data_IF_916619187523
#
_entry.id   IF_916619187523
#
_cell.length_a   1.000
_cell.length_b   1.000
_cell.length_c   1.000
_cell.angle_alpha   90.00
_cell.angle_beta   90.00
_cell.angle_gamma   90.00
#
_symmetry.space_group_name_H-M   'P 1'
#
loop_
_entity.id
_entity.type
_entity.pdbx_description
1 polymer ?
#
# COMPACT_ATOMS: atom_id res chain seq x y z
N UNK A 1 35.88 11.77 9.04
CA UNK A 1 35.11 11.25 7.89
C UNK A 1 33.39 11.04 8.35
N UNK A 2 32.87 11.12 7.77
CA UNK A 2 31.06 11.15 7.78
C UNK A 2 31.08 9.39 8.04
N UNK A 3 30.28 9.46 9.52
CA UNK A 3 29.63 7.48 9.61
C UNK A 3 28.07 8.04 9.16
N UNK A 4 28.43 7.84 7.50
CA UNK A 4 27.15 7.35 6.13
C UNK A 4 27.03 5.97 6.62
N UNK A 5 25.80 5.59 6.92
CA UNK A 5 25.37 4.15 7.02
C UNK A 5 25.68 3.15 8.39
N UNK A 6 25.66 3.50 9.16
CA UNK A 6 25.03 2.27 10.23
C UNK A 6 23.26 2.33 9.91
N UNK A 7 23.78 1.28 9.09
CA UNK A 7 21.90 0.32 9.26
C UNK A 7 21.25 -0.16 10.16
N UNK A 8 19.85 0.34 10.69
CA UNK A 8 19.11 0.03 11.32
C UNK A 8 18.00 -1.82 11.37
N UNK A 9 18.21 -2.04 12.27
CA UNK A 9 17.26 -3.31 11.77
C UNK A 9 15.72 -2.63 12.89
N UNK A 10 14.81 -2.87 12.63
CA UNK A 10 13.67 -2.66 13.63
C UNK A 10 13.17 -3.98 13.39
N UNK A 11 13.01 -4.59 14.39
CA UNK A 11 12.22 -5.92 14.20
C UNK A 11 10.64 -5.69 15.07
N UNK A 12 9.59 -6.37 14.41
CA UNK A 12 8.39 -6.31 14.72
C UNK A 12 7.44 -7.56 14.86
N UNK A 13 7.11 -7.78 16.21
CA UNK A 13 6.09 -8.67 16.27
C UNK A 13 4.64 -8.52 15.72
N UNK A 14 4.50 -9.62 14.58
CA UNK A 14 3.52 -9.46 14.11
C UNK A 14 2.05 -9.81 14.93
N UNK A 15 2.10 -10.45 16.08
CA UNK A 15 1.40 -11.15 16.92
C UNK A 15 1.06 -10.46 17.65
N UNK A 16 1.96 -9.14 18.03
CA UNK A 16 1.40 -7.90 18.82
C UNK A 16 0.71 -6.49 17.95
N UNK A 17 1.16 -6.83 16.88
CA UNK A 17 0.63 -5.61 15.72
C UNK A 17 -1.32 -5.52 15.68
N UNK A 18 -1.65 -3.94 16.10
CA UNK A 18 -3.07 -4.06 16.07
C UNK A 18 -3.21 -2.58 15.61
N UNK A 19 -4.76 -2.84 14.84
CA UNK A 19 -4.84 -1.58 13.66
C UNK A 19 -3.79 -1.96 12.12
N UNK A 20 -3.99 -2.49 11.48
CA UNK A 20 -3.10 -2.58 10.19
C UNK A 20 -3.57 -2.59 9.21
N UNK A 21 -2.88 -2.01 8.17
CA UNK A 21 -3.69 -2.62 6.24
C UNK A 21 -2.57 -2.27 5.67
N UNK A 22 -2.71 -2.50 4.05
CA UNK A 22 -2.03 -2.58 3.28
C UNK A 22 -2.49 -1.00 2.47
N UNK A 23 -1.31 -0.38 1.72
CA UNK A 23 -1.46 1.01 1.12
C UNK A 23 -0.13 0.87 0.57
N UNK A 24 -0.76 1.02 -1.18
CA UNK A 24 0.40 0.47 -2.55
C UNK A 24 1.09 -0.65 -2.09
N UNK A 25 0.64 -1.52 -1.33
CA UNK A 25 1.52 -2.90 -1.63
C UNK A 25 2.84 -2.71 -0.12
N UNK A 26 2.66 -1.74 0.45
CA UNK A 26 3.20 -1.28 1.91
C UNK A 26 2.23 -1.48 3.24
N UNK A 27 2.84 -2.27 3.78
CA UNK A 27 2.29 -2.41 5.68
C UNK A 27 2.23 -0.86 6.25
N UNK A 28 0.56 -0.37 6.75
CA UNK A 28 0.77 0.67 7.18
C UNK A 28 0.02 0.14 8.92
N UNK A 29 0.97 0.60 9.95
CA UNK A 29 0.90 0.22 11.32
C UNK A 29 1.08 0.65 12.02
N UNK A 30 -0.01 1.06 13.29
CA UNK A 30 0.34 2.12 14.42
C UNK A 30 1.54 0.99 15.59
N UNK A 31 2.56 1.48 15.95
CA UNK A 31 3.48 0.49 16.63
C UNK A 31 3.59 1.00 17.86
N UNK A 32 3.32 0.45 18.91
CA UNK A 32 3.34 0.34 20.17
C UNK A 32 5.52 0.09 20.55
N UNK A 33 6.36 0.87 20.78
CA UNK A 33 7.51 0.37 21.55
C UNK A 33 8.18 1.84 20.76
N UNK A 34 9.40 1.61 20.22
CA UNK A 34 10.62 2.59 19.96
C UNK A 34 10.90 3.25 18.97
N UNK A 35 9.58 3.85 18.48
CA UNK A 35 9.02 4.57 17.09
C UNK A 35 9.82 5.62 17.04
N UNK A 36 10.54 6.23 18.32
CA UNK A 36 11.50 7.38 18.16
C UNK A 36 12.47 7.44 17.61
N UNK A 37 13.06 6.08 17.53
CA UNK A 37 14.75 5.35 17.24
C UNK A 37 14.48 5.36 15.75
N UNK A 38 13.26 4.92 14.88
CA UNK A 38 13.51 4.66 13.81
C UNK A 38 13.32 5.79 12.52
N UNK A 39 14.05 5.36 11.37
CA UNK A 39 14.23 6.12 10.62
C UNK A 39 13.98 5.64 8.91
N UNK A 40 13.54 6.55 7.97
CA UNK A 40 13.20 6.49 6.86
C UNK A 40 14.10 5.59 6.26
N UNK A 41 14.04 4.74 5.60
CA UNK A 41 15.50 3.23 4.94
C UNK A 41 15.80 2.42 5.82
N UNK A 42 15.51 2.29 7.33
CA UNK A 42 15.21 1.10 8.16
C UNK A 42 14.93 0.02 7.47
N UNK A 43 15.72 -0.81 7.73
CA UNK A 43 15.59 -2.08 7.37
C UNK A 43 15.12 -2.90 8.52
N UNK A 44 13.10 -3.02 8.42
CA UNK A 44 12.24 -3.82 8.84
C UNK A 44 12.09 -5.69 8.75
N UNK A 45 12.21 -6.10 10.21
CA UNK A 45 12.53 -7.54 9.96
C UNK A 45 11.19 -8.01 10.47
N UNK A 46 9.95 -8.61 10.24
CA UNK A 46 8.93 -9.08 10.92
C UNK A 46 8.98 -10.24 11.28
N UNK A 47 8.78 -10.55 12.86
CA UNK A 47 8.67 -12.16 13.46
C UNK A 47 7.36 -12.29 13.54
N UNK A 48 7.26 -13.85 13.20
CA UNK A 48 6.26 -14.40 14.36
C UNK A 48 6.74 -15.46 14.85
N UNK A 49 6.42 -15.70 16.33
CA UNK A 49 7.90 -16.41 17.05
C UNK A 49 9.02 -16.14 17.03
N UNK A 50 9.55 -17.39 16.38
CA UNK A 50 11.50 -17.37 16.20
C UNK A 50 11.57 -17.41 14.40
N UNK A 51 10.41 -17.25 13.94
CA UNK A 51 10.63 -17.10 12.31
C UNK A 51 10.67 -15.72 12.07
N UNK A 52 11.21 -15.41 11.17
CA UNK A 52 11.42 -13.90 10.41
C UNK A 52 10.62 -14.52 9.24
N UNK A 53 9.10 -14.17 8.81
CA UNK A 53 8.12 -14.41 7.75
C UNK A 53 8.45 -13.06 6.48
N UNK A 54 8.74 -12.03 6.99
CA UNK A 54 8.65 -11.01 6.26
C UNK A 54 9.70 -10.13 6.32
N UNK A 55 10.12 -9.12 5.37
CA UNK A 55 11.03 -8.25 5.96
C UNK A 55 10.71 -7.22 4.53
N UNK A 56 11.24 -5.54 5.00
CA UNK A 56 10.75 -4.16 4.15
C UNK A 56 11.75 -3.54 4.91
N UNK A 57 11.59 -1.99 4.26
CA UNK A 57 12.01 -0.64 4.77
C UNK A 57 10.87 -0.38 5.60
N UNK A 58 11.59 0.89 6.44
CA UNK A 58 10.39 1.99 6.83
C UNK A 58 10.61 2.87 5.15
N UNK A 59 9.40 3.07 4.94
CA UNK A 59 9.38 4.09 4.03
C UNK A 59 8.50 5.14 4.17
N UNK A 60 8.04 5.60 5.12
CA UNK A 60 7.33 6.94 5.51
C UNK A 60 6.66 6.90 7.36
N UNK A 61 6.50 7.76 7.52
CA UNK A 61 5.59 8.13 9.17
C UNK A 61 4.61 8.98 8.61
N UNK A 62 3.74 9.16 8.98
CA UNK A 62 2.76 9.41 9.10
C UNK A 62 2.19 9.82 10.57
N UNK A 63 2.24 10.69 10.62
CA UNK A 63 1.50 11.76 10.94
C UNK A 63 -0.06 11.86 11.02
N UNK A 64 -0.63 11.02 12.30
CA UNK A 64 -2.16 11.24 12.41
C UNK A 64 -2.78 12.90 12.16
N UNK A 65 -3.43 13.12 11.20
CA UNK A 65 -3.70 14.91 11.05
C UNK A 65 -3.23 15.70 12.47
N UNK A 66 -2.56 16.31 12.91
CA UNK A 66 -2.36 17.52 14.00
C UNK A 66 -3.15 18.76 13.52
N UNK A 67 -4.38 18.02 14.13
CA UNK A 67 -5.11 19.69 13.73
C UNK A 67 -6.92 18.99 13.75
N UNK A 68 -7.36 18.13 13.69
CA UNK A 68 -8.64 17.49 13.72
C UNK A 68 -9.06 16.24 14.82
N UNK A 69 -9.19 16.72 15.84
CA UNK A 69 -9.51 15.64 17.18
C UNK A 69 -11.15 15.08 16.05
N UNK A 70 -10.80 13.62 15.58
CA UNK A 70 -11.78 12.95 15.88
C UNK A 70 -11.99 11.95 17.13
N UNK A 71 -13.52 12.71 17.80
CA UNK A 71 -13.94 12.24 19.22
C UNK A 71 -12.78 12.50 20.08
N UNK A 72 -12.10 13.27 19.78
CA UNK A 72 -11.34 13.99 21.27
C UNK A 72 -9.90 12.68 21.87
N UNK A 73 -9.67 11.77 20.77
CA UNK A 73 -8.33 10.93 20.81
C UNK A 73 -7.51 10.97 19.84
N UNK A 74 -6.19 11.30 20.32
CA UNK A 74 -4.89 11.69 19.58
C UNK A 74 -5.12 10.56 18.37
N UNK A 75 -4.62 10.54 17.26
CA UNK A 75 -4.54 9.64 15.98
C UNK A 75 -2.97 9.36 16.26
N UNK A 76 -2.80 8.11 16.17
CA UNK A 76 -1.38 7.03 17.09
C UNK A 76 -0.19 7.84 16.30
N UNK A 77 1.30 7.93 15.88
CA UNK A 77 2.24 8.00 15.17
C UNK A 77 1.84 6.93 14.00
N UNK A 78 1.76 6.71 13.52
CA UNK A 78 1.88 5.41 11.90
C UNK A 78 3.34 5.30 11.38
N UNK A 79 3.60 4.20 11.01
CA UNK A 79 4.60 3.88 9.88
C UNK A 79 4.20 3.21 8.89
N UNK A 80 4.74 3.49 7.79
CA UNK A 80 4.72 3.13 6.37
C UNK A 80 5.62 2.11 6.45
N UNK A 81 5.76 0.92 5.83
CA UNK A 81 6.71 -0.08 5.79
C UNK A 81 6.94 -0.69 4.14
N UNK A 82 7.16 -0.77 2.99
CA UNK A 82 7.80 -2.13 2.38
C UNK A 82 7.69 -3.58 2.84
N UNK A 83 6.41 -3.97 3.67
CA UNK A 83 7.04 -5.35 4.06
C UNK A 83 6.88 -6.61 3.55
N UNK A 84 7.69 -7.22 2.99
CA UNK A 84 7.23 -8.14 1.31
C UNK A 84 7.98 -9.36 2.31
N UNK A 85 6.62 -10.50 2.22
CA UNK A 85 6.49 -12.14 2.09
C UNK A 85 7.66 -12.61 1.77
N UNK A 86 8.47 -13.91 2.61
CA UNK A 86 9.27 -14.53 2.36
C UNK A 86 8.79 -15.53 2.33
N UNK A 87 9.33 -15.89 0.75
CA UNK A 87 8.68 -17.21 0.09
C UNK A 87 8.97 -18.83 1.39
N UNK A 88 10.00 -18.67 1.85
CA UNK A 88 10.81 -19.26 2.54
C UNK A 88 11.21 -18.52 4.28
N UNK A 89 10.48 -19.21 5.46
CA UNK A 89 10.78 -18.57 6.63
C UNK A 89 12.40 -18.58 6.93
N UNK A 90 13.12 -17.93 7.09
CA UNK A 90 14.25 -17.65 7.42
C UNK A 90 14.20 -17.90 9.41
N UNK A 91 15.23 -19.04 9.43
CA UNK A 91 15.42 -19.37 11.23
C UNK A 91 16.15 -18.32 11.96
N UNK A 92 15.68 -17.59 12.83
CA UNK A 92 16.57 -16.95 13.79
C UNK A 92 17.56 -18.58 14.79
N UNK A 93 18.83 -18.26 14.47
CA UNK A 93 19.34 -19.21 15.64
C UNK A 93 19.52 -18.82 17.00
N UNK A 94 19.82 -19.59 18.70
CA UNK A 94 19.84 -19.56 19.20
C UNK A 94 20.66 -18.15 20.02
N UNK A 95 21.97 -18.55 19.29
CA UNK A 95 22.78 -17.65 19.13
C UNK A 95 22.62 -15.79 18.76
N UNK A 96 21.90 -15.98 17.94
CA UNK A 96 21.12 -14.62 17.24
C UNK A 96 20.39 -14.03 18.05
N UNK A 97 19.65 -14.77 18.26
CA UNK A 97 17.87 -14.26 19.30
C UNK A 97 18.84 -13.98 20.53
N UNK A 98 19.95 -14.46 21.37
CA UNK A 98 20.82 -13.87 22.59
C UNK A 98 21.64 -12.85 22.18
N UNK A 99 22.09 -12.49 20.90
CA UNK A 99 22.73 -11.05 20.42
C UNK A 99 21.43 -10.43 20.42
N UNK A 100 20.60 -10.54 19.77
CA UNK A 100 18.98 -9.63 20.12
C UNK A 100 18.70 -9.14 21.38
N UNK A 101 18.73 -9.68 22.22
CA UNK A 101 18.22 -9.85 23.58
C UNK A 101 19.41 -8.81 24.84
N UNK A 102 20.62 -9.56 24.68
CA UNK A 102 21.68 -7.82 24.96
C UNK A 102 21.90 -7.14 23.88
N UNK A 103 21.71 -6.54 22.71
CA UNK A 103 21.26 -5.37 22.19
C UNK A 103 20.35 -5.08 22.52
N UNK A 104 19.29 -5.33 23.10
CA UNK A 104 17.77 -4.88 23.31
C UNK A 104 17.83 -4.06 25.16
N UNK A 105 18.90 -5.22 25.53
CA UNK A 105 18.75 -4.91 26.82
C UNK A 105 20.28 -4.11 27.43
N UNK A 106 20.89 -3.70 26.28
CA UNK A 106 21.79 -2.49 26.58
C UNK A 106 21.28 -1.37 26.25
N UNK A 107 20.01 -1.26 25.58
CA UNK A 107 19.61 -0.02 24.65
C UNK A 107 17.86 0.04 26.16
N UNK A 108 18.08 -0.46 26.89
CA UNK A 108 17.08 -0.64 28.27
C UNK A 108 15.73 -1.11 28.37
N UNK A 109 15.99 -2.16 26.73
CA UNK A 109 14.21 -2.84 26.48
C UNK A 109 14.32 -4.59 26.88
N UNK A 110 13.53 -4.18 27.30
CA UNK A 110 13.45 -5.98 27.55
C UNK A 110 12.48 -6.65 26.44
N UNK A 111 13.33 -7.88 25.86
CA UNK A 111 12.62 -8.21 24.56
C UNK A 111 11.42 -8.75 25.03
N UNK A 112 11.01 -9.61 26.21
CA UNK A 112 9.83 -10.43 26.33
C UNK A 112 8.42 -9.28 26.34
N UNK A 113 9.00 -7.79 27.00
CA UNK A 113 7.51 -6.83 27.11
C UNK A 113 7.61 -6.09 25.93
N UNK A 114 8.21 -6.23 24.34
CA UNK A 114 8.10 -5.75 23.22
C UNK A 114 6.35 -5.74 23.16
N UNK A 115 6.50 -4.64 23.15
CA UNK A 115 4.73 -4.35 22.74
C UNK A 115 4.49 -4.45 21.26
N UNK A 116 5.25 -4.27 20.51
CA UNK A 116 5.10 -4.69 18.87
C UNK A 116 6.55 -3.92 18.02
N UNK A 117 7.16 -3.15 18.60
CA UNK A 117 8.50 -2.80 17.64
C UNK A 117 9.49 -2.68 18.45
N UNK A 118 10.78 -2.84 18.24
CA UNK A 118 12.21 -2.31 18.72
C UNK A 118 13.02 -2.42 17.52
N UNK A 119 13.47 -0.92 17.96
CA UNK A 119 14.42 -0.25 17.02
C UNK A 119 16.36 -1.04 17.45
N UNK A 120 17.05 -1.58 16.75
CA UNK A 120 18.39 -1.58 17.20
C UNK A 120 18.97 -0.78 16.31
N UNK A 121 20.26 -0.70 16.97
CA UNK A 121 21.36 0.49 16.34
C UNK A 121 22.90 -0.78 15.59
N UNK A 122 22.86 -1.23 14.52
CA UNK A 122 23.65 -1.79 13.64
C UNK A 122 25.52 -1.77 14.37
N UNK A 123 25.69 -1.08 15.68
CA UNK A 123 26.57 -1.09 16.63
C UNK A 123 27.14 -2.25 17.19
N UNK A 124 25.82 -3.10 17.47
CA UNK A 124 26.12 -4.14 17.87
C UNK A 124 25.67 -5.52 16.84
N UNK A 125 25.66 -5.25 15.52
CA UNK A 125 25.41 -6.15 14.68
C UNK A 125 26.07 -6.85 13.79
N UNK A 126 27.60 -7.04 14.54
CA UNK A 126 28.20 -7.95 13.95
C UNK A 126 28.35 -9.04 14.36
N UNK A 127 27.27 -9.60 15.40
CA UNK A 127 26.71 -10.44 15.59
C UNK A 127 25.54 -11.42 14.53
N UNK A 128 24.74 -10.03 13.88
CA UNK A 128 24.04 -10.33 13.22
C UNK A 128 24.42 -9.72 11.38
N UNK A 129 25.11 -9.58 11.37
CA UNK A 129 26.12 -9.80 9.88
C UNK A 129 25.50 -10.64 8.66
N UNK A 130 25.80 -11.92 9.49
CA UNK A 130 25.41 -13.41 8.78
C UNK A 130 23.81 -12.91 8.85
N UNK A 131 22.82 -12.51 8.94
CA UNK A 131 21.64 -12.39 9.13
C UNK A 131 21.11 -11.31 8.44
N UNK A 132 21.77 -10.16 8.53
CA UNK A 132 21.94 -8.80 7.74
C UNK A 132 21.56 -9.04 6.35
N UNK A 133 23.05 -10.09 5.91
CA UNK A 133 23.22 -10.27 4.69
C UNK A 133 22.60 -11.11 3.67
N UNK A 134 21.78 -12.03 4.66
CA UNK A 134 20.58 -12.64 4.39
C UNK A 134 19.27 -11.61 3.87
N UNK A 135 19.39 -11.09 4.90
CA UNK A 135 17.88 -10.72 4.83
C UNK A 135 17.55 -9.13 3.63
N UNK A 136 19.12 -8.74 3.56
CA UNK A 136 19.19 -7.77 2.87
C UNK A 136 18.83 -8.28 1.11
N UNK A 137 19.30 -9.39 0.93
CA UNK A 137 19.51 -10.28 0.00
C UNK A 137 18.06 -10.42 -0.59
N UNK A 138 17.46 -10.99 0.49
CA UNK A 138 15.82 -11.70 0.68
C UNK A 138 14.94 -10.32 -0.48
N UNK A 139 15.58 -9.63 0.72
CA UNK A 139 14.37 -8.16 0.37
C UNK A 139 15.00 -7.60 -1.22
N UNK A 140 15.96 -7.73 -1.42
CA UNK A 140 16.74 -6.86 -2.92
C UNK A 140 15.78 -7.99 -3.90
N UNK A 141 15.79 -9.69 -4.03
CA UNK A 141 15.25 -10.36 -4.57
C UNK A 141 13.40 -10.19 -4.53
N UNK A 142 13.01 -9.49 -4.23
CA UNK A 142 11.44 -9.88 -3.93
C UNK A 142 11.09 -8.62 -4.24
N UNK A 143 12.07 -7.35 -3.73
CA UNK A 143 11.77 -5.78 -4.37
C UNK A 143 11.73 -5.75 -6.19
N UNK A 144 12.90 -6.18 -6.45
CA UNK A 144 12.74 -6.72 -8.16
C UNK A 144 11.61 -7.19 -8.75
N UNK A 145 11.21 -8.27 -8.13
CA UNK A 145 10.14 -9.35 -8.36
C UNK A 145 8.64 -8.47 -8.28
N UNK A 146 8.80 -7.52 -7.28
CA UNK A 146 7.50 -6.43 -7.14
C UNK A 146 7.49 -5.52 -8.13
N UNK A 147 8.61 -4.59 -8.14
CA UNK A 147 8.72 -3.57 -9.60
C UNK A 147 8.40 -4.06 -10.63
N UNK A 148 8.83 -5.11 -11.33
CA UNK A 148 8.86 -5.92 -11.96
C UNK A 148 6.66 -5.57 -12.98
N UNK A 149 5.58 -5.76 -11.76
CA UNK A 149 4.55 -5.60 -12.02
C UNK A 149 4.24 -4.47 -12.88
N UNK A 150 4.41 -3.56 -12.31
CA UNK A 150 4.41 -2.31 -13.66
C UNK A 150 4.92 -2.64 -14.98
N UNK A 151 6.06 -2.64 -14.69
CA UNK A 151 6.86 -2.96 -15.83
C UNK A 151 6.55 -3.99 -16.82
N UNK A 152 6.22 -5.39 -16.46
CA UNK A 152 5.56 -6.27 -17.22
C UNK A 152 4.34 -5.87 -17.71
N UNK A 153 3.25 -4.74 -17.51
CA UNK A 153 2.02 -4.39 -17.96
C UNK A 153 2.60 -3.42 -18.92
N UNK A 154 3.79 -2.38 -19.13
CA UNK A 154 4.03 -1.67 -19.71
C UNK A 154 4.89 -2.37 -20.69
N UNK A 155 5.49 -3.62 -20.43
CA UNK A 155 5.82 -4.25 -21.87
C UNK A 155 5.04 -5.10 -22.51
N UNK A 156 4.02 -5.26 -21.41
CA UNK A 156 2.86 -5.98 -22.75
C UNK A 156 2.48 -4.80 -23.16
N UNK A 157 1.86 -3.76 -23.55
CA UNK A 157 1.79 -2.54 -23.64
C UNK A 157 2.62 -2.45 -25.27
N UNK A 158 3.80 -2.64 -24.85
CA UNK A 158 5.36 -2.20 -25.86
C UNK A 158 5.29 -3.39 -26.93
N UNK A 159 4.67 -4.28 -26.67
CA UNK A 159 5.03 -5.71 -27.09
C UNK A 159 3.85 -6.55 -28.60
N UNK A 160 2.71 -5.39 -28.30
CA UNK A 160 1.27 -5.02 -29.10
C UNK A 160 1.76 -5.04 -30.73
N UNK A 161 1.15 -5.68 -31.67
CA UNK A 161 1.42 -5.30 -32.54
C UNK A 161 0.04 -5.06 -33.47
N UNK A 162 -0.82 -4.37 -33.07
CA UNK A 162 -2.24 -4.30 -33.37
C UNK A 162 -2.32 -2.52 -33.26
N UNK A 163 -1.62 -1.69 -33.06
CA UNK A 163 -1.47 -0.43 -32.32
C UNK A 163 0.25 0.11 -32.45
N UNK A 164 0.20 1.55 -32.92
CA UNK A 164 1.34 2.36 -33.26
C UNK A 164 1.77 2.59 -32.16
N UNK A 165 3.13 3.13 -32.39
CA UNK A 165 3.97 3.69 -31.88
C UNK A 165 3.04 4.90 -30.67
N UNK A 166 2.43 5.76 -30.93
CA UNK A 166 1.70 6.69 -30.10
C UNK A 166 0.27 6.78 -29.37
N UNK A 167 0.05 5.17 -29.84
CA UNK A 167 -0.69 4.59 -29.06
C UNK A 167 -0.62 3.70 -28.10
N UNK A 168 0.90 2.99 -28.19
CA UNK A 168 1.38 2.43 -27.08
C UNK A 168 1.63 3.59 -25.95
N UNK A 169 2.32 4.65 -25.88
CA UNK A 169 2.61 5.74 -25.27
C UNK A 169 1.55 5.83 -24.60
N UNK A 170 0.93 6.11 -25.30
CA UNK A 170 -0.99 7.03 -24.56
C UNK A 170 -1.39 5.92 -23.46
N UNK A 171 -1.28 4.79 -23.96
CA UNK A 171 -2.10 3.93 -23.28
C UNK A 171 -0.96 3.21 -21.82
N UNK A 172 0.53 3.82 -22.32
CA UNK A 172 1.63 3.29 -20.92
C UNK A 172 1.45 4.64 -20.18
N UNK A 173 1.25 5.87 -20.78
CA UNK A 173 1.57 7.10 -19.59
C UNK A 173 0.08 7.11 -18.80
N UNK A 174 -1.55 6.34 -19.26
CA UNK A 174 -2.59 6.43 -18.73
C UNK A 174 -2.50 5.45 -17.61
N UNK A 175 -1.93 3.84 -17.72
CA UNK A 175 -1.46 2.97 -17.01
C UNK A 175 -0.78 3.63 -15.82
N UNK A 176 0.36 4.51 -15.99
CA UNK A 176 0.99 5.40 -14.74
C UNK A 176 0.16 6.36 -13.91
N UNK A 177 -0.43 6.54 -14.71
CA UNK A 177 -1.25 7.62 -14.34
C UNK A 177 -0.69 9.20 -14.60
N UNK A 178 -0.13 9.16 -15.33
CA UNK A 178 0.50 10.60 -16.03
C UNK A 178 -0.08 10.74 -17.11
N UNK A 179 0.73 12.23 -17.66
CA UNK A 179 0.63 12.73 -18.88
C UNK A 179 -0.75 13.67 -19.50
N UNK A 180 -1.31 13.70 -20.27
CA UNK A 180 -2.41 15.02 -20.81
C UNK A 180 -3.81 14.01 -19.94
N UNK A 181 -4.17 12.91 -19.75
CA UNK A 181 -5.16 12.41 -19.59
C UNK A 181 -4.99 12.52 -17.71
N UNK A 182 -4.17 12.49 -16.89
CA UNK A 182 -4.15 12.42 -15.66
C UNK A 182 -3.81 13.95 -15.47
N UNK A 183 -3.17 14.92 -15.85
CA UNK A 183 -3.75 16.40 -16.19
C UNK A 183 -4.79 16.96 -15.93
N UNK A 184 -5.75 16.34 -17.01
CA UNK A 184 -7.26 16.34 -17.42
C UNK A 184 -8.09 16.27 -15.86
N UNK A 185 -7.63 15.21 -15.31
CA UNK A 185 -8.05 14.30 -14.46
C UNK A 185 -7.95 15.47 -12.97
N UNK A 186 -6.94 15.78 -13.01
CA UNK A 186 -6.83 16.72 -11.79
C UNK A 186 -7.77 18.04 -11.91
N UNK A 187 -7.25 18.75 -13.19
CA UNK A 187 -7.89 19.63 -13.69
C UNK A 187 -9.39 19.52 -13.37
N UNK A 188 -10.21 18.67 -13.81
CA UNK A 188 -11.90 18.54 -13.59
C UNK A 188 -12.40 18.56 -11.72
N UNK A 189 -11.34 17.73 -11.63
CA UNK A 189 -11.70 17.56 -9.89
C UNK A 189 -10.99 18.08 -8.90
N UNK A 190 -10.31 18.65 -8.88
CA UNK A 190 -9.24 19.44 -8.49
C UNK A 190 -10.35 20.44 -7.45
N UNK A 191 -11.08 21.24 -8.04
CA UNK A 191 -12.19 21.94 -7.63
C UNK A 191 -13.23 21.91 -6.69
N UNK A 192 -13.10 20.39 -6.46
CA UNK A 192 -14.09 19.78 -5.47
C UNK A 192 -13.15 19.55 -4.66
N UNK A 193 -12.14 19.41 -3.73
CA UNK A 193 -11.51 19.26 -2.80
C UNK A 193 -11.37 20.05 -1.76
N UNK A 194 -13.02 20.20 -1.19
CA UNK A 194 -13.58 20.86 0.18
C UNK A 194 -13.28 20.46 1.10
N UNK A 195 -11.95 20.92 1.42
CA UNK A 195 -11.64 20.92 2.58
C UNK A 195 -10.15 21.23 2.21
N UNK A 196 -9.69 22.20 3.30
CA UNK A 196 -8.07 22.94 3.52
C UNK A 196 -7.70 21.58 3.45
N UNK A 197 -7.01 21.01 2.28
CA UNK A 197 -5.98 19.97 2.05
C UNK A 197 -4.99 20.41 2.24
N UNK A 198 -4.01 20.27 3.46
CA UNK A 198 -2.97 20.17 4.04
C UNK A 198 -2.05 20.32 2.88
N UNK A 199 -1.00 21.24 2.63
CA UNK A 199 -0.05 21.11 1.74
C UNK A 199 0.65 19.34 1.51
N UNK A 200 0.76 19.15 2.16
CA UNK A 200 0.95 17.27 2.19
C UNK A 200 0.39 16.93 1.50
N UNK A 201 -1.26 16.54 1.13
CA UNK A 201 -1.95 15.54 0.65
C UNK A 201 -1.22 15.41 -0.93
N UNK A 202 -1.14 13.84 -0.85
CA UNK A 202 -0.68 13.65 -2.43
C UNK A 202 -1.90 13.47 -3.23
N UNK A 203 -2.06 14.17 -4.09
CA UNK A 203 -3.48 13.35 -4.97
C UNK A 203 -2.92 12.70 -6.02
N UNK A 204 -4.09 11.93 -6.34
CA UNK A 204 -3.60 10.51 -7.37
C UNK A 204 -4.63 10.53 -8.35
N UNK A 205 -4.54 10.32 -9.65
CA UNK A 205 -6.15 9.67 -10.45
C UNK A 205 -5.63 8.51 -10.90
N UNK A 206 -7.31 7.89 -10.16
CA UNK A 206 -7.30 6.67 -9.90
C UNK A 206 -8.31 6.03 -10.23
N UNK A 207 -7.43 4.91 -11.66
CA UNK A 207 -8.72 4.13 -11.82
C UNK A 207 -10.13 3.35 -11.43
N UNK A 208 -11.27 3.43 -11.95
CA UNK A 208 -12.66 3.15 -11.19
C UNK A 208 -12.93 1.73 -11.94
N UNK A 209 -12.40 1.49 -13.21
CA UNK A 209 -12.39 -0.09 -13.38
C UNK A 209 -10.93 -0.34 -13.80
N UNK A 210 -10.47 -1.33 -13.53
CA UNK A 210 -8.85 -1.44 -13.37
C UNK A 210 -8.39 -1.65 -14.64
N UNK A 211 -7.16 -1.78 -14.85
CA UNK A 211 -6.64 -2.00 -16.69
C UNK A 211 -7.15 -3.80 -16.85
N UNK A 212 -6.65 -4.95 -15.79
CA UNK A 212 -7.04 -5.76 -15.93
C UNK A 212 -8.05 -6.28 -16.82
N UNK A 213 -8.69 -5.59 -17.05
CA UNK A 213 -10.50 -5.77 -17.52
C UNK A 213 -11.13 -4.56 -18.33
N UNK A 214 -10.14 -3.63 -18.27
CA UNK A 214 -10.65 -2.45 -19.00
C UNK A 214 -10.16 -2.35 -20.64
N UNK A 215 -10.73 -2.14 -21.84
CA UNK A 215 -10.21 -1.75 -22.93
C UNK A 215 -9.15 -1.01 -22.99
N UNK A 216 -8.52 -0.65 -24.09
CA UNK A 216 -8.08 0.50 -24.18
C UNK A 216 -8.42 2.11 -24.58
N UNK A 217 -9.73 1.77 -24.89
CA UNK A 217 -10.36 3.18 -25.00
C UNK A 217 -10.87 3.43 -23.70
N UNK A 218 -11.24 2.02 -22.97
CA UNK A 218 -11.90 2.33 -21.35
C UNK A 218 -10.31 3.11 -20.53
N UNK A 219 -9.35 2.74 -20.60
CA UNK A 219 -8.17 3.24 -19.84
C UNK A 219 -8.11 4.35 -20.47
N UNK A 220 -7.71 4.91 -21.88
CA UNK A 220 -7.90 6.59 -21.96
C UNK A 220 -9.09 7.16 -21.81
N UNK A 221 -10.32 6.51 -20.91
CA UNK A 221 -11.21 7.59 -20.78
C UNK A 221 -11.40 8.03 -19.70
N UNK A 222 -11.30 9.66 -19.78
CA UNK A 222 -11.11 9.96 -18.00
C UNK A 222 -11.80 9.96 -17.45
N UNK A 223 -12.68 9.93 -17.74
CA UNK A 223 -14.73 9.09 -16.61
C UNK A 223 -14.35 7.98 -16.41
N UNK A 224 -13.41 7.48 -16.43
CA UNK A 224 -12.86 5.75 -15.98
C UNK A 224 -11.76 6.02 -14.63
N UNK A 225 -11.35 7.43 -14.77
CA UNK A 225 -10.63 8.02 -13.45
C UNK A 225 -11.60 9.16 -11.99
N UNK A 226 -10.95 9.11 -11.17
CA UNK A 226 -10.83 9.92 -10.10
C UNK A 226 -9.89 10.75 -9.62
N UNK A 227 -10.04 11.47 -8.83
CA UNK A 227 -9.17 12.80 -8.41
C UNK A 227 -9.07 11.94 -6.88
N UNK A 228 -8.24 11.07 -6.11
CA UNK A 228 -8.43 10.77 -4.91
C UNK A 228 -6.84 11.22 -4.04
N UNK A 229 -6.61 11.81 -2.66
CA UNK A 229 -6.14 11.55 -2.31
C UNK A 229 -5.46 10.09 -1.88
N UNK A 230 -3.86 9.72 -1.53
CA UNK A 230 -3.29 8.59 -1.47
C UNK A 230 -3.82 7.57 -0.83
N UNK A 231 -4.14 7.93 0.65
CA UNK A 231 -5.16 7.10 1.74
C UNK A 231 -6.47 6.41 0.55
N UNK A 232 -7.35 7.21 -0.01
CA UNK A 232 -8.66 7.18 -0.38
C UNK A 232 -8.23 6.40 -1.91
N UNK A 233 -7.05 6.67 -2.51
CA UNK A 233 -6.96 5.65 -3.78
C UNK A 233 -6.88 4.31 -3.01
N UNK A 234 -6.21 3.96 -2.36
CA UNK A 234 -5.75 2.94 -2.09
C UNK A 234 -6.78 2.07 -0.99
N UNK A 235 -7.42 2.47 -0.62
CA UNK A 235 -8.93 2.27 0.05
C UNK A 235 -9.75 1.36 -1.09
N UNK A 236 -9.97 2.04 -1.99
CA UNK A 236 -11.13 1.94 -3.03
C UNK A 236 -10.19 1.41 -4.14
N UNK A 237 -9.08 1.09 -4.64
CA UNK A 237 -8.72 -0.03 -5.25
C UNK A 237 -8.43 -1.00 -4.62
N UNK A 238 -8.47 -1.51 -3.09
CA UNK A 238 -8.79 -2.52 -2.67
C UNK A 238 -9.96 -2.79 -2.67
N UNK A 239 -10.75 -2.50 -2.62
CA UNK A 239 -12.11 -2.36 -2.75
C UNK A 239 -12.52 -2.51 -0.98
N UNK A 240 -11.98 -1.44 0.02
CA UNK A 240 -12.52 -1.36 1.49
C UNK A 240 -13.33 -0.05 1.64
N UNK A 241 -13.32 0.67 0.22
CA UNK A 241 -14.24 1.74 0.05
C UNK A 241 -15.00 1.76 -1.20
N UNK A 242 -16.19 2.11 -1.43
CA UNK A 242 -15.90 2.72 -3.00
C UNK A 242 -17.47 4.11 -2.89
N UNK A 243 -18.02 4.51 -3.70
CA UNK A 243 -18.51 5.56 -3.96
C UNK A 243 -19.98 5.26 -4.54
N UNK A 244 -21.24 6.16 -4.11
CA UNK A 244 -22.52 6.00 -4.79
C UNK A 244 -22.72 6.69 -5.88
N UNK A 245 -23.67 6.83 -6.29
CA UNK A 245 -24.21 7.97 -7.39
C UNK A 245 -24.07 9.20 -7.48
N UNK A 246 -24.32 9.44 -5.93
CA UNK A 246 -23.85 10.95 -5.98
C UNK A 246 -22.63 11.48 -5.27
N UNK A 247 -21.89 10.14 -5.90
CA UNK A 247 -20.36 10.90 -4.57
C UNK A 247 -20.05 10.60 -3.45
N UNK A 248 -20.93 9.80 -2.50
CA UNK A 248 -20.69 10.07 -0.97
C UNK A 248 -19.84 8.53 -0.80
N UNK A 249 -18.70 8.52 -0.29
CA UNK A 249 -18.44 7.40 0.03
C UNK A 249 -19.12 6.31 0.87
N UNK A 250 -19.06 5.12 0.34
CA UNK A 250 -19.63 3.81 1.18
C UNK A 250 -18.36 2.99 1.83
N UNK A 251 -18.09 2.58 2.84
CA UNK A 251 -16.82 1.86 3.56
C UNK A 251 -17.73 0.07 3.76
N UNK A 252 -16.88 -0.41 3.48
CA UNK A 252 -16.91 -1.93 4.04
C UNK A 252 -17.34 -2.29 5.49
N UNK A 253 -18.08 -3.04 5.92
CA UNK A 253 -18.24 -2.91 7.37
C UNK A 253 -17.49 -3.61 7.79
N UNK A 254 -16.54 -4.06 7.40
CA UNK A 254 -14.85 -4.42 7.99
C UNK A 254 -14.10 -3.33 8.27
N UNK A 255 -14.42 -1.96 8.00
CA UNK A 255 -13.81 -0.94 8.40
C UNK A 255 -14.24 -0.32 9.52
N UNK A 256 -14.42 -1.23 10.87
CA UNK A 256 -15.15 -1.14 11.85
C UNK A 256 -14.37 0.02 12.59
N UNK A 257 -14.68 0.79 13.58
CA UNK A 257 -13.85 1.10 15.01
C UNK A 257 -12.33 1.18 14.82
N UNK A 258 -11.76 0.24 14.63
CA UNK A 258 -10.63 -0.09 14.23
C UNK A 258 -9.47 0.85 12.75
N UNK A 259 -10.67 1.21 12.35
CA UNK A 259 -10.47 1.94 10.97
C UNK A 259 -10.78 3.14 11.10
N UNK A 260 -10.97 3.45 12.11
CA UNK A 260 -12.02 4.89 12.46
C UNK A 260 -11.14 6.29 12.44
N UNK A 261 -9.84 6.04 12.42
CA UNK A 261 -8.88 6.86 11.86
C UNK A 261 -8.30 6.83 10.43
N UNK A 262 -8.63 6.34 9.78
CA UNK A 262 -8.02 6.21 8.25
C UNK A 262 -8.59 6.24 7.18
N UNK A 263 -10.22 6.63 7.22
CA UNK A 263 -11.28 6.90 6.00
C UNK A 263 -12.11 8.60 6.87
N UNK A 264 -11.84 9.56 6.55
CA UNK A 264 -12.48 10.83 6.83
C UNK A 264 -13.85 10.08 5.69
N UNK A 265 -14.87 9.22 6.78
CA UNK A 265 -16.44 9.12 6.79
C UNK A 265 -16.92 10.14 5.79
N UNK A 266 -16.65 11.74 6.15
CA UNK A 266 -17.32 12.42 5.84
C UNK A 266 -16.71 13.11 4.05
N UNK A 267 -15.62 12.30 3.49
CA UNK A 267 -14.68 12.20 2.59
C UNK A 267 -16.09 12.23 1.01
N UNK A 268 -16.47 13.03 0.23
CA UNK A 268 -16.99 12.69 -0.91
C UNK A 268 -16.44 13.70 -2.56
N UNK A 269 -16.56 12.74 -3.27
CA UNK A 269 -15.69 12.71 -4.50
C UNK A 269 -16.83 13.80 -4.92
N UNK A 270 -16.13 14.56 -6.15
CA UNK A 270 -17.51 15.12 -7.26
C UNK A 270 -18.48 14.39 -7.27
N UNK A 271 -19.64 14.95 -8.13
CA UNK A 271 -20.85 14.37 -8.26
C UNK A 271 -20.22 13.57 -9.56
N UNK A 272 -20.63 12.15 -9.58
CA UNK A 272 -20.07 11.18 -10.97
C UNK A 272 -20.99 12.25 -11.81
N UNK A 273 -20.50 11.33 -13.42
CA UNK A 273 -21.16 12.21 -14.40
C UNK A 273 -21.65 11.01 -14.64
N UNK A 274 -22.45 11.20 -16.07
CA UNK A 274 -23.26 9.43 -16.51
C UNK A 274 -22.47 8.03 -16.46
N UNK A 275 -21.01 9.07 -17.26
CA UNK A 275 -20.27 7.39 -17.17
C UNK A 275 -19.85 7.06 -16.24
N UNK A 276 -18.97 8.31 -15.74
CA UNK A 276 -18.17 7.72 -14.06
C UNK A 276 -19.08 6.79 -13.35
N UNK A 277 -20.56 6.80 -13.30
CA UNK A 277 -21.54 5.99 -12.56
C UNK A 277 -21.62 4.73 -13.27
N UNK A 278 -21.39 4.55 -14.71
CA UNK A 278 -20.97 3.42 -15.20
C UNK A 278 -19.87 2.65 -14.80
N UNK A 279 -19.04 3.26 -14.67
CA UNK A 279 -17.68 3.02 -13.96
C UNK A 279 -17.97 2.23 -12.59
N UNK A 280 -18.08 3.11 -11.83
CA UNK A 280 -18.44 2.92 -10.73
C UNK A 280 -19.68 2.00 -9.90
N UNK A 281 -20.27 1.55 -10.93
CA UNK A 281 -21.12 0.63 -10.75
C UNK A 281 -20.50 -0.60 -11.03
N UNK A 282 -19.54 -1.17 -12.17
CA UNK A 282 -18.93 -1.81 -12.26
C UNK A 282 -17.99 -1.84 -11.28
N UNK A 283 -17.35 -1.19 -10.26
CA UNK A 283 -16.62 -1.07 -9.07
C UNK A 283 -16.89 -1.92 -8.32
N UNK A 284 -18.43 -1.28 -7.65
CA UNK A 284 -19.29 -1.55 -6.67
C UNK A 284 -19.62 -3.00 -6.86
N UNK A 285 -19.70 -3.56 -7.90
CA UNK A 285 -20.31 -5.00 -8.28
C UNK A 285 -19.16 -6.03 -8.61
N UNK A 286 -18.14 -5.77 -8.69
CA UNK A 286 -16.87 -6.65 -9.00
C UNK A 286 -15.24 -5.96 -8.18
N UNK A 287 -15.38 -5.33 -7.25
CA UNK A 287 -13.97 -4.74 -6.60
C UNK A 287 -14.83 -4.91 -5.14
N UNK A 288 -15.28 -3.68 -4.49
CA UNK A 288 -16.07 -3.70 -3.34
C UNK A 288 -16.87 -4.46 -2.79
N UNK A 289 -16.06 -4.93 -1.62
CA UNK A 289 -16.21 -6.04 -1.00
C UNK A 289 -15.71 -7.21 -1.18
N UNK A 290 -14.77 -7.30 -2.19
CA UNK A 290 -14.18 -8.25 -3.12
C UNK A 290 -12.44 -8.64 -2.49
N UNK A 291 -12.11 -8.02 -1.53
CA UNK A 291 -10.71 -7.97 -0.94
C UNK A 291 -10.98 -9.48 -0.47
N UNK A 292 -11.84 -9.71 0.61
CA UNK A 292 -11.63 -10.85 1.39
C UNK A 292 -11.34 -11.91 0.20
N UNK A 293 -11.57 -11.96 -0.94
CA UNK A 293 -11.22 -13.07 -2.08
C UNK A 293 -9.56 -12.58 -3.12
N UNK A 294 -9.27 -11.40 -2.39
CA UNK A 294 -8.32 -11.27 -3.20
C UNK A 294 -6.80 -11.40 -2.11
N UNK A 295 -5.98 -12.05 -2.55
CA UNK A 295 -4.55 -12.02 -2.30
C UNK A 295 -3.72 -11.13 -2.57
N UNK A 296 -3.40 -9.96 -2.24
CA UNK A 296 -2.57 -8.80 -2.86
C UNK A 296 -1.10 -9.42 -3.53
N UNK A 297 -1.11 -9.25 -4.94
CA UNK A 297 0.19 -9.03 -5.74
C UNK A 297 0.94 -10.72 -5.83
N UNK A 298 0.26 -10.98 -7.09
CA UNK A 298 1.00 -11.93 -7.84
C UNK A 298 0.45 -12.47 -9.07
N UNK A 299 0.86 -13.03 -10.23
CA UNK A 299 0.17 -13.37 -11.34
C UNK A 299 -0.31 -14.91 -11.59
N UNK A 300 -1.03 -14.98 -11.16
CA UNK A 300 -2.07 -16.32 -11.94
C UNK A 300 -3.82 -16.25 -11.70
N UNK A 301 -3.76 -16.20 -12.98
CA UNK A 301 -5.03 -16.90 -13.92
C UNK A 301 -6.01 -16.86 -13.45
N UNK A 302 -7.16 -16.50 -13.38
CA UNK A 302 -8.87 -16.56 -13.79
C UNK A 302 -9.02 -16.21 -15.09
N UNK A 303 -9.68 -17.72 -15.55
CA UNK A 303 -10.39 -17.99 -17.01
C UNK A 303 -11.81 -16.98 -16.64
N UNK A 304 -12.19 -16.16 -17.11
CA UNK A 304 -13.97 -15.04 -17.14
C UNK A 304 -14.26 -16.18 -18.11
N UNK A 305 -15.43 -17.31 -17.24
CA UNK A 305 -16.16 -17.56 -18.67
C UNK A 305 -17.41 -16.33 -18.48
N UNK A 306 -17.43 -15.42 -20.12
CA UNK A 306 -18.44 -15.12 -20.08
C UNK A 306 -19.49 -15.42 -20.69
N UNK A 307 -20.36 -16.05 -20.00
CA UNK A 307 -21.82 -16.16 -20.31
C UNK A 307 -22.23 -15.44 -21.01
N UNK A 308 -22.08 -15.99 -22.44
CA UNK A 308 -22.97 -15.34 -23.22
C UNK A 308 -24.38 -15.42 -23.03
N UNK A 309 -24.82 -14.53 -22.41
CA UNK A 309 -26.74 -14.28 -22.48
C UNK A 309 -27.20 -15.03 -23.99
N UNK A 310 -27.03 -15.95 -24.87
CA UNK A 310 -27.66 -16.23 -26.16
C UNK A 310 -29.40 -15.96 -26.11
N UNK A 311 -29.70 -14.86 -26.68
CA UNK A 311 -30.77 -14.58 -26.93
C UNK A 311 -31.13 -15.79 -27.59
N UNK A 312 -32.43 -16.23 -26.73
CA UNK A 312 -33.34 -17.49 -27.79
C UNK A 312 -34.52 -17.08 -27.40
N UNK A 313 -35.05 -16.18 -28.90
CA UNK A 313 -36.90 -16.30 -29.17
C UNK A 313 -37.29 -15.31 -28.51
#
# INVERSE_FOLDING_TARGET
MKKENACRITVINLEALRKVYVWSAQLVVALEGDMENMRIGDLVVAVRGCRIVSVGRVTDFLLGPVGRMHLGCPCPRQIRIDLMHLDSTLRISPRQRDAIREAAAAYGFHFEKMRSALALPTEYANSLDSVLWKIKRAYSEIKERCDNAMRIRSIKIMNRTDIDAARKIELCLALEAEGALAQFVVDRDLARFISDAPESLILVATLIKPWEVCSDDELLDPENYLLLDMQHADLFSAGLITFSSSGKQIDDPAMDEDFCGWSDNSFCIAKPSKEQKRYLAFHRRCIFKQWRTYLPISPIRRKFVIESEAQDL
#
